data_IF_033566780877
#
_entry.id   IF_033566780877
#
_cell.length_a   1.000
_cell.length_b   1.000
_cell.length_c   1.000
_cell.angle_alpha   90.00
_cell.angle_beta   90.00
_cell.angle_gamma   90.00
#
_symmetry.space_group_name_H-M   'P 1'
#
loop_
_entity.id
_entity.type
_entity.pdbx_description
1 polymer ?
#
# COMPACT_ATOMS: atom_id res chain seq x y z
N UNK A 1 -15.25 -11.09 30.99
CA UNK A 1 -15.03 -9.70 29.59
C UNK A 1 -14.96 -10.73 28.55
N UNK A 2 -15.90 -10.12 27.06
CA UNK A 2 -15.47 -10.62 26.14
C UNK A 2 -13.86 -10.08 25.61
N UNK A 3 -12.97 -11.02 24.85
CA UNK A 3 -11.95 -10.64 24.47
C UNK A 3 -12.37 -10.19 22.92
N UNK A 4 -11.43 -8.75 23.00
CA UNK A 4 -11.29 -7.74 21.72
C UNK A 4 -9.82 -8.03 21.43
N UNK A 5 -8.75 -7.89 21.45
CA UNK A 5 -7.68 -7.98 20.98
C UNK A 5 -6.64 -9.05 21.18
N UNK A 6 -6.34 -9.72 19.96
CA UNK A 6 -5.50 -11.05 19.74
C UNK A 6 -4.10 -10.47 19.51
N UNK A 7 -3.38 -10.67 20.29
CA UNK A 7 -1.70 -10.38 20.20
C UNK A 7 -1.28 -11.77 19.72
N UNK A 8 -0.22 -11.57 19.09
CA UNK A 8 1.14 -12.55 19.28
C UNK A 8 2.28 -12.24 19.86
N UNK A 9 2.95 -13.37 20.27
CA UNK A 9 3.83 -12.50 21.03
C UNK A 9 5.35 -12.21 19.82
N UNK A 10 5.98 -11.88 20.53
CA UNK A 10 7.39 -11.14 19.63
C UNK A 10 8.40 -12.69 18.75
N UNK A 11 8.31 -13.90 19.85
CA UNK A 11 8.73 -14.99 18.73
C UNK A 11 8.43 -15.50 17.82
N UNK A 12 6.53 -14.92 17.81
CA UNK A 12 5.81 -15.64 16.23
C UNK A 12 5.71 -14.43 15.27
N UNK A 13 6.76 -13.38 15.39
CA UNK A 13 7.00 -12.68 14.22
C UNK A 13 7.67 -13.26 13.23
N UNK A 14 6.67 -13.33 11.89
CA UNK A 14 6.86 -14.16 10.87
C UNK A 14 8.36 -14.33 10.15
N UNK A 15 9.21 -15.62 9.64
CA UNK A 15 10.50 -15.68 9.67
C UNK A 15 11.01 -15.82 8.28
N UNK A 16 9.46 -15.68 7.79
CA UNK A 16 9.46 -15.49 5.92
C UNK A 16 8.06 -14.56 5.34
N UNK A 17 8.65 -13.77 4.14
CA UNK A 17 7.47 -13.79 3.54
C UNK A 17 6.61 -14.61 2.42
N UNK A 18 5.48 -14.24 2.45
CA UNK A 18 5.10 -15.10 1.66
C UNK A 18 4.87 -14.64 -0.22
N UNK A 19 5.13 -15.98 -0.69
CA UNK A 19 5.45 -15.34 -2.04
C UNK A 19 4.13 -15.95 -2.66
N UNK A 20 3.56 -14.86 -3.43
CA UNK A 20 2.02 -15.77 -3.79
C UNK A 20 2.18 -16.15 -5.05
N UNK A 21 2.80 -15.43 -5.67
CA UNK A 21 3.11 -16.04 -7.75
C UNK A 21 3.50 -17.48 -7.44
N UNK A 22 4.26 -18.46 -6.60
CA UNK A 22 4.49 -19.57 -6.73
C UNK A 22 3.55 -20.36 -6.60
N UNK A 23 2.01 -20.13 -5.72
CA UNK A 23 0.98 -20.74 -6.38
C UNK A 23 -0.18 -20.38 -6.81
N UNK A 24 0.21 -19.00 -7.41
CA UNK A 24 -0.91 -18.79 -8.38
C UNK A 24 -1.00 -19.48 -9.69
N UNK A 25 -2.03 -19.59 -9.95
CA UNK A 25 -2.78 -21.36 -10.92
C UNK A 25 -2.01 -20.35 -12.45
N UNK A 26 -2.47 -19.03 -12.62
CA UNK A 26 -2.13 -18.27 -13.98
C UNK A 26 -0.79 -17.06 -13.33
N UNK A 27 0.50 -17.26 -13.84
CA UNK A 27 1.59 -16.68 -13.55
C UNK A 27 0.71 -15.22 -14.24
N UNK A 28 1.15 -13.91 -13.80
CA UNK A 28 1.05 -12.63 -14.16
C UNK A 28 2.36 -12.44 -15.83
N UNK A 29 1.66 -11.88 -16.63
CA UNK A 29 2.53 -11.46 -17.61
C UNK A 29 3.92 -10.72 -16.87
N UNK A 30 4.78 -10.99 -17.75
CA UNK A 30 6.55 -10.59 -17.33
C UNK A 30 6.07 -9.12 -17.61
N UNK A 31 6.98 -7.92 -16.85
CA UNK A 31 6.94 -6.53 -17.47
C UNK A 31 8.30 -6.42 -18.43
N UNK A 32 7.82 -5.34 -19.25
CA UNK A 32 8.47 -5.10 -20.75
C UNK A 32 9.78 -3.98 -20.79
N UNK A 33 10.58 -4.36 -20.89
CA UNK A 33 11.89 -3.44 -21.41
C UNK A 33 10.70 -2.44 -22.76
N UNK A 34 10.75 -1.32 -22.37
CA UNK A 34 10.13 -0.10 -23.29
C UNK A 34 10.36 0.28 -24.86
N UNK A 35 11.56 -0.40 -24.96
CA UNK A 35 13.17 -0.13 -25.68
C UNK A 35 12.60 -1.26 -26.98
N UNK A 36 13.01 -2.40 -26.24
CA UNK A 36 13.04 -3.91 -27.04
C UNK A 36 12.00 -4.64 -27.08
N UNK A 37 10.31 -4.13 -26.24
CA UNK A 37 9.67 -5.16 -25.36
C UNK A 37 9.86 -6.79 -25.20
N UNK A 38 10.82 -6.67 -24.82
CA UNK A 38 11.46 -8.15 -24.18
C UNK A 38 11.39 -8.10 -22.88
N UNK A 39 11.12 -9.20 -22.18
CA UNK A 39 11.00 -9.62 -20.55
C UNK A 39 11.82 -8.82 -20.39
N UNK A 40 11.80 -8.07 -18.98
CA UNK A 40 12.95 -7.49 -18.08
C UNK A 40 13.58 -8.64 -17.53
N UNK A 41 15.06 -8.58 -17.70
CA UNK A 41 15.48 -9.50 -16.19
C UNK A 41 16.09 -8.68 -15.18
N UNK A 42 16.90 -9.65 -14.19
CA UNK A 42 17.28 -9.18 -13.04
C UNK A 42 18.14 -7.48 -13.00
N UNK A 43 19.05 -8.07 -14.01
CA UNK A 43 20.08 -6.71 -14.47
C UNK A 43 19.79 -5.73 -15.21
N UNK A 44 18.29 -5.92 -15.52
CA UNK A 44 17.69 -4.43 -15.83
C UNK A 44 16.84 -3.48 -14.81
N UNK A 45 16.37 -4.66 -14.31
CA UNK A 45 15.66 -3.77 -12.70
C UNK A 45 17.06 -3.43 -11.75
N UNK A 46 17.64 -4.03 -11.90
CA UNK A 46 18.74 -3.53 -10.63
C UNK A 46 19.92 -2.67 -11.33
N UNK A 47 19.51 -1.80 -12.37
CA UNK A 47 20.10 -0.66 -12.49
C UNK A 47 19.19 0.70 -11.76
N UNK A 48 17.82 0.12 -11.37
CA UNK A 48 17.17 1.16 -10.73
C UNK A 48 17.25 0.57 -9.23
N UNK A 49 16.46 -0.35 -9.02
CA UNK A 49 16.14 -0.85 -8.06
C UNK A 49 17.41 -1.69 -6.70
N UNK A 50 18.00 -1.67 -5.65
CA UNK A 50 18.73 -2.60 -5.10
C UNK A 50 18.15 -4.68 -5.95
N UNK A 51 19.84 -4.86 -6.17
CA UNK A 51 19.31 -6.44 -6.75
C UNK A 51 18.57 -7.46 -6.13
N UNK A 52 18.33 -7.33 -4.85
CA UNK A 52 17.57 -8.22 -4.37
C UNK A 52 16.72 -8.37 -4.20
N UNK A 53 16.17 -7.02 -4.33
CA UNK A 53 14.54 -6.60 -4.85
C UNK A 53 14.31 -6.62 -5.85
N UNK A 54 15.03 -6.65 -6.88
CA UNK A 54 14.93 -6.96 -8.13
C UNK A 54 14.60 -8.63 -8.30
N UNK A 55 15.32 -9.65 -8.08
CA UNK A 55 15.19 -11.34 -7.80
C UNK A 55 13.85 -11.02 -7.04
N UNK A 56 13.67 -10.90 -5.89
CA UNK A 56 12.54 -10.75 -5.30
C UNK A 56 10.74 -10.46 -6.41
N UNK A 57 11.20 -9.21 -6.84
CA UNK A 57 10.38 -9.17 -8.32
C UNK A 57 9.70 -9.89 -8.96
N UNK A 58 10.92 -10.23 -9.86
CA UNK A 58 11.06 -11.60 -10.44
C UNK A 58 10.38 -13.26 -10.42
N UNK A 59 10.20 -13.03 -8.86
CA UNK A 59 10.73 -14.50 -8.26
C UNK A 59 9.25 -15.40 -8.34
N UNK A 60 9.19 -15.83 -9.32
CA UNK A 60 8.08 -16.87 -9.23
C UNK A 60 7.96 -17.85 -8.55
N UNK A 61 9.13 -18.89 -8.12
CA UNK A 61 8.95 -20.35 -7.89
C UNK A 61 9.08 -20.15 -6.31
N UNK A 62 9.81 -19.42 -5.62
CA UNK A 62 9.79 -19.74 -4.34
C UNK A 62 8.58 -19.02 -3.61
N UNK A 63 7.86 -19.93 -2.91
CA UNK A 63 7.07 -19.84 -1.94
C UNK A 63 7.70 -18.99 -0.75
N UNK A 64 8.32 -19.16 -0.22
CA UNK A 64 8.61 -18.57 1.13
C UNK A 64 10.15 -17.68 0.61
N UNK A 65 10.12 -16.49 1.12
CA UNK A 65 11.15 -15.77 0.92
C UNK A 65 11.48 -15.05 2.79
N UNK A 66 13.05 -16.00 2.95
CA UNK A 66 13.29 -15.64 4.17
C UNK A 66 13.65 -14.29 4.63
N UNK A 67 12.65 -13.56 5.98
CA UNK A 67 12.95 -12.52 6.52
C UNK A 67 14.51 -12.20 7.21
N UNK A 68 15.70 -11.52 6.47
CA UNK A 68 16.93 -11.38 7.06
C UNK A 68 16.31 -11.22 8.71
N UNK A 69 17.33 -11.37 9.99
CA UNK A 69 17.57 -11.15 11.48
C UNK A 69 17.44 -9.94 11.15
N UNK A 70 18.57 -8.81 10.85
CA UNK A 70 18.19 -7.34 10.86
C UNK A 70 17.10 -6.99 10.75
N UNK A 71 16.23 -7.56 9.77
CA UNK A 71 14.93 -6.63 9.10
C UNK A 71 13.75 -7.28 10.43
N UNK A 72 13.93 -8.84 11.20
CA UNK A 72 13.11 -9.13 12.00
C UNK A 72 13.56 -8.21 13.47
N UNK A 73 15.02 -8.06 13.82
CA UNK A 73 14.49 -7.28 14.43
C UNK A 73 14.16 -6.19 14.69
N UNK A 74 14.35 -5.50 13.64
CA UNK A 74 13.21 -4.08 13.70
C UNK A 74 12.20 -4.21 13.84
N UNK A 75 11.35 -5.18 13.09
CA UNK A 75 10.06 -5.56 13.22
C UNK A 75 9.70 -5.61 14.61
N UNK A 76 10.27 -6.62 15.54
CA UNK A 76 10.18 -6.59 16.62
C UNK A 76 9.78 -5.18 17.75
N UNK A 77 10.46 -4.05 17.37
CA UNK A 77 9.84 -2.50 18.08
C UNK A 77 8.45 -2.44 17.87
N UNK A 78 7.80 -2.90 16.34
CA UNK A 78 6.29 -2.45 16.76
C UNK A 78 5.42 -3.96 16.20
N UNK A 79 5.72 -4.84 15.70
CA UNK A 79 5.31 -6.06 15.75
C UNK A 79 5.41 -7.18 16.43
N UNK A 80 4.47 -8.26 17.05
CA UNK A 80 3.12 -8.59 16.16
C UNK A 80 1.92 -7.30 16.29
N UNK A 81 1.21 -7.06 14.82
CA UNK A 81 0.54 -5.62 15.54
C UNK A 81 -0.91 -6.76 15.83
N UNK A 82 -1.70 -5.67 16.37
CA UNK A 82 -2.98 -6.39 16.86
C UNK A 82 -4.10 -6.99 15.68
N UNK A 83 -4.73 -7.35 16.22
CA UNK A 83 -6.17 -8.25 15.49
C UNK A 83 -7.10 -7.82 16.51
N UNK A 84 -8.17 -6.91 16.66
CA UNK A 84 -9.10 -6.29 17.40
C UNK A 84 -9.99 -6.50 16.33
N UNK A 85 -11.41 -7.20 17.38
CA UNK A 85 -12.95 -7.22 17.12
C UNK A 85 -13.45 -5.74 17.35
N UNK A 86 -14.17 -5.38 16.07
CA UNK A 86 -14.36 -4.18 16.55
C UNK A 86 -15.98 -4.23 16.76
N UNK A 87 -16.71 -4.46 18.44
CA UNK A 87 -17.68 -4.60 18.54
C UNK A 87 -18.33 -3.47 18.81
N UNK A 88 -17.85 -2.17 19.18
CA UNK A 88 -18.30 -0.78 18.57
C UNK A 88 -19.10 -0.73 17.71
N UNK A 89 -18.60 -1.07 16.78
CA UNK A 89 -18.57 -1.08 15.09
C UNK A 89 -19.81 -2.03 15.06
N UNK A 90 -20.00 -2.92 15.81
CA UNK A 90 -21.11 -3.97 15.15
C UNK A 90 -22.43 -3.44 15.57
N UNK A 91 -21.93 -3.21 17.05
CA UNK A 91 -23.22 -2.41 17.99
C UNK A 91 -23.76 -1.15 16.87
N UNK A 92 -23.26 -0.09 16.48
CA UNK A 92 -23.25 0.75 15.74
C UNK A 92 -23.98 0.23 14.83
N UNK A 93 -23.83 -0.73 13.84
CA UNK A 93 -24.45 -0.98 12.57
C UNK A 93 -25.77 -1.88 12.89
N UNK A 94 -25.88 -2.34 14.22
CA UNK A 94 -27.12 -3.35 14.46
C UNK A 94 -26.64 -4.66 13.34
N UNK A 95 -25.15 -5.37 12.98
CA UNK A 95 -25.18 -5.74 11.89
C UNK A 95 -24.80 -7.38 13.12
N UNK A 96 -25.38 -8.93 12.56
CA UNK A 96 -24.70 -9.93 13.27
C UNK A 96 -23.80 -10.50 12.72
N UNK A 97 -22.94 -9.46 11.54
CA UNK A 97 -21.52 -10.03 11.37
C UNK A 97 -20.39 -9.94 12.33
N UNK A 98 -19.32 -10.51 12.39
CA UNK A 98 -18.60 -10.35 13.14
C UNK A 98 -17.25 -9.48 12.20
N UNK A 99 -17.25 -8.25 13.08
CA UNK A 99 -15.99 -7.42 12.45
C UNK A 99 -14.68 -7.15 12.82
N UNK A 100 -13.90 -7.93 12.38
CA UNK A 100 -11.87 -7.46 12.96
C UNK A 100 -11.59 -6.58 11.83
N UNK A 101 -10.30 -6.30 12.28
CA UNK A 101 -9.14 -5.34 11.66
C UNK A 101 -8.27 -5.77 12.15
N UNK A 102 -7.31 -5.96 11.07
CA UNK A 102 -5.56 -5.97 11.76
C UNK A 102 -5.41 -4.29 11.63
N UNK A 103 -4.75 -4.38 12.82
CA UNK A 103 -4.39 -2.86 13.19
C UNK A 103 -2.39 -2.42 13.03
N UNK A 104 -2.29 -1.98 11.56
CA UNK A 104 -0.79 -1.33 11.19
C UNK A 104 -0.94 -0.22 11.76
N UNK A 105 -1.71 0.41 12.30
CA UNK A 105 -1.84 1.77 12.48
C UNK A 105 -0.49 2.25 13.34
N UNK A 106 -0.54 1.15 14.56
CA UNK A 106 0.34 1.36 15.56
C UNK A 106 1.76 1.61 15.20
N UNK A 107 2.08 0.88 13.91
CA UNK A 107 3.66 1.57 13.60
C UNK A 107 4.62 2.53 14.07
N UNK A 108 5.62 3.11 14.35
CA UNK A 108 6.23 4.33 14.41
C UNK A 108 5.87 5.46 13.65
N UNK A 109 5.54 4.99 12.52
CA UNK A 109 5.28 5.86 11.20
C UNK A 109 3.41 6.14 11.16
N UNK A 110 3.06 5.47 11.86
CA UNK A 110 1.31 5.05 11.92
C UNK A 110 0.61 4.59 10.40
N UNK A 111 1.40 3.52 9.96
CA UNK A 111 1.04 2.82 8.86
C UNK A 111 2.11 1.62 8.14
N UNK A 112 1.25 1.04 7.54
CA UNK A 112 1.86 -0.38 7.56
C UNK A 112 3.07 -0.30 5.78
N UNK A 113 3.55 1.06 5.65
CA UNK A 113 4.32 0.94 4.82
C UNK A 113 5.60 1.30 5.12
N UNK A 114 5.91 0.75 6.19
CA UNK A 114 7.20 0.52 7.23
C UNK A 114 7.58 -0.73 7.25
N UNK A 115 6.82 -1.94 6.75
CA UNK A 115 7.20 -3.90 6.69
C UNK A 115 8.17 -3.08 4.98
N UNK A 116 7.65 -2.67 4.34
CA UNK A 116 8.35 -2.99 2.94
C UNK A 116 9.60 -1.99 3.22
N UNK A 117 9.79 -0.76 3.76
CA UNK A 117 10.60 0.27 3.97
C UNK A 117 11.92 0.21 4.65
N UNK A 118 11.76 -1.18 5.88
CA UNK A 118 12.82 -1.81 6.37
C UNK A 118 13.48 -2.82 5.29
N UNK A 119 12.84 -2.91 4.85
CA UNK A 119 13.27 -4.32 3.83
C UNK A 119 14.22 -4.13 2.84
N UNK A 120 13.52 -2.92 2.31
CA UNK A 120 14.16 -1.87 0.90
C UNK A 120 15.51 -1.91 1.39
N UNK A 121 15.47 -0.82 2.41
CA UNK A 121 16.43 -0.19 2.78
C UNK A 121 17.58 -0.86 3.43
N UNK A 122 17.58 -2.16 3.83
CA UNK A 122 18.25 -3.23 4.88
C UNK A 122 19.19 -3.66 2.80
N UNK A 123 18.37 -4.03 2.24
CA UNK A 123 18.76 -4.79 0.82
C UNK A 123 19.58 -3.97 -0.01
N UNK A 124 18.87 -2.44 0.12
CA UNK A 124 20.13 -0.88 -0.23
C UNK A 124 21.45 -1.08 0.31
N UNK A 125 21.50 -1.55 1.95
CA UNK A 125 22.63 -1.17 2.81
C UNK A 125 23.45 -2.44 2.57
N UNK A 126 23.12 -3.49 2.19
CA UNK A 126 23.92 -4.58 2.32
C UNK A 126 24.45 -4.42 0.58
N UNK A 127 23.94 -3.97 -0.55
CA UNK A 127 24.81 -3.76 -1.96
C UNK A 127 25.67 -2.58 -1.67
N UNK A 128 25.83 -1.96 -0.38
CA UNK A 128 26.75 -0.79 -0.51
C UNK A 128 26.35 0.57 -1.05
N UNK A 129 24.82 0.63 -1.03
CA UNK A 129 24.22 1.47 -1.43
C UNK A 129 24.09 2.78 -0.53
N UNK A 130 24.50 4.20 -0.91
CA UNK A 130 24.75 5.20 0.10
C UNK A 130 23.39 6.26 0.58
N UNK A 131 22.57 6.57 -1.21
CA UNK A 131 21.93 7.24 -1.12
C UNK A 131 20.59 6.93 -1.67
N UNK A 132 19.41 6.70 -0.96
CA UNK A 132 18.00 6.42 -1.70
C UNK A 132 17.05 7.25 -1.86
N UNK A 133 16.34 7.19 -3.21
CA UNK A 133 15.34 8.28 -3.72
C UNK A 133 14.40 7.33 -4.08
N UNK A 134 12.83 8.52 -3.75
CA UNK A 134 11.50 8.09 -3.59
C UNK A 134 10.58 8.26 -4.16
N UNK A 135 9.72 8.44 -4.83
CA UNK A 135 8.22 9.12 -4.76
C UNK A 135 7.58 9.35 -3.52
N UNK A 136 6.61 10.01 -3.26
CA UNK A 136 5.16 10.06 -2.14
C UNK A 136 4.17 10.66 -2.29
N UNK A 137 2.89 10.16 -2.43
CA UNK A 137 1.43 11.00 -2.47
C UNK A 137 1.41 11.83 -1.12
N UNK A 138 0.82 10.87 -0.20
CA UNK A 138 0.33 11.73 0.97
C UNK A 138 1.39 11.85 1.71
N UNK A 139 2.56 11.19 1.91
CA UNK A 139 3.91 11.16 2.50
C UNK A 139 3.93 9.81 3.49
N UNK A 140 2.97 9.40 3.90
CA UNK A 140 3.06 7.91 4.55
C UNK A 140 4.31 7.16 3.45
N UNK A 141 4.54 7.25 3.15
CA UNK A 141 5.38 6.38 2.06
C UNK A 141 6.74 6.64 2.90
N UNK A 142 6.57 8.03 2.01
CA UNK A 142 8.42 9.22 2.16
C UNK A 142 8.44 8.73 3.72
N UNK A 143 8.08 9.28 4.99
CA UNK A 143 8.06 8.84 6.30
C UNK A 143 8.57 7.22 6.92
N UNK A 144 7.92 6.32 6.13
CA UNK A 144 8.45 5.11 6.21
C UNK A 144 10.14 5.28 5.57
N UNK A 145 10.04 5.39 4.72
CA UNK A 145 11.34 5.41 4.17
C UNK A 145 12.24 6.55 4.66
N UNK A 146 12.14 7.32 5.32
CA UNK A 146 13.12 8.59 5.79
C UNK A 146 13.53 7.89 7.42
N UNK A 147 12.47 7.13 7.56
CA UNK A 147 13.10 6.15 9.14
C UNK A 147 13.90 5.64 8.73
N UNK A 148 13.31 3.94 8.02
CA UNK A 148 14.29 3.31 7.68
C UNK A 148 15.26 3.54 7.02
N UNK A 149 15.60 4.30 6.60
CA UNK A 149 17.17 4.72 5.85
C UNK A 149 17.82 5.58 6.97
N UNK A 150 17.53 6.12 7.87
CA UNK A 150 17.96 6.34 8.76
C UNK A 150 18.56 5.51 9.72
N UNK A 151 17.55 4.08 9.81
CA UNK A 151 18.42 3.19 10.63
C UNK A 151 19.08 2.54 10.17
N UNK A 152 19.38 2.42 8.86
CA UNK A 152 20.46 1.27 7.89
C UNK A 152 21.21 2.77 6.89
N UNK A 153 21.74 3.34 7.97
CA UNK A 153 22.73 4.89 7.33
C UNK A 153 22.55 5.38 5.99
N UNK A 154 21.74 5.14 6.02
CA UNK A 154 21.80 5.93 4.12
C UNK A 154 21.04 7.33 4.35
N UNK A 155 20.88 7.93 3.26
CA UNK A 155 20.43 9.18 2.75
C UNK A 155 19.42 9.03 2.16
N UNK A 156 18.48 10.02 2.35
CA UNK A 156 17.00 9.94 1.38
C UNK A 156 16.50 11.22 0.92
N UNK A 157 15.95 10.80 -0.32
CA UNK A 157 15.81 12.35 -1.01
C UNK A 157 14.13 11.77 -1.56
N UNK A 158 13.45 12.78 -1.32
CA UNK A 158 11.55 12.16 -1.32
C UNK A 158 11.25 12.97 -2.35
N UNK A 159 10.54 12.96 -3.13
CA UNK A 159 9.68 13.62 -4.30
C UNK A 159 8.27 13.13 -3.44
N UNK A 160 7.48 14.40 -2.89
CA UNK A 160 6.10 14.23 -2.56
C UNK A 160 5.49 15.20 -3.27
N UNK A 161 4.53 14.85 -4.02
CA UNK A 161 3.47 15.26 -4.78
C UNK A 161 2.96 16.80 -4.31
N UNK A 162 3.17 17.53 -5.23
CA UNK A 162 3.08 18.81 -4.54
C UNK A 162 1.62 19.53 -3.95
N UNK A 163 0.31 19.12 -4.33
CA UNK A 163 -0.61 19.25 -3.90
C UNK A 163 -0.66 18.90 -2.31
N UNK A 164 0.36 17.17 -1.97
CA UNK A 164 -0.25 16.71 -0.86
C UNK A 164 0.63 17.62 0.07
N UNK A 165 1.82 17.95 -0.35
CA UNK A 165 3.20 19.01 -0.06
C UNK A 165 2.49 19.92 0.98
N UNK A 166 1.45 20.86 0.01
CA UNK A 166 1.21 22.06 0.78
C UNK A 166 -0.06 21.60 1.98
N UNK A 167 -0.60 20.97 1.69
CA UNK A 167 -2.28 20.46 2.34
C UNK A 167 -1.69 19.60 3.35
N UNK A 168 -0.44 18.93 3.59
CA UNK A 168 -0.06 18.26 4.82
C UNK A 168 1.07 18.65 5.30
N UNK A 169 1.74 19.54 5.76
CA UNK A 169 2.83 20.07 6.46
C UNK A 169 3.65 19.24 7.58
N UNK A 170 2.93 18.45 7.99
CA UNK A 170 3.72 17.58 8.99
C UNK A 170 4.19 16.56 8.79
N UNK A 171 3.53 15.71 7.34
CA UNK A 171 4.65 14.65 6.50
C UNK A 171 5.76 14.83 6.60
N UNK A 172 5.83 16.24 5.52
CA UNK A 172 7.32 16.58 5.50
C UNK A 172 8.32 16.81 6.68
N UNK A 173 7.77 17.91 7.74
CA UNK A 173 8.43 17.91 8.85
C UNK A 173 8.75 16.26 10.01
N UNK A 174 8.10 15.21 9.59
CA UNK A 174 8.42 14.28 10.39
C UNK A 174 10.13 13.31 9.38
N UNK A 175 9.45 13.51 7.95
CA UNK A 175 10.26 13.33 6.78
C UNK A 175 11.77 13.73 7.08
N UNK A 176 11.68 15.03 7.59
CA UNK A 176 12.78 16.31 7.68
C UNK A 176 13.39 15.93 8.83
N UNK A 177 12.47 15.74 9.96
CA UNK A 177 13.26 15.10 11.54
C UNK A 177 13.79 13.48 11.38
N UNK A 178 13.35 12.70 10.46
CA UNK A 178 14.64 11.43 10.16
C UNK A 178 15.48 12.28 9.46
N UNK A 179 15.99 12.88 9.26
CA UNK A 179 16.91 13.55 7.94
C UNK A 179 16.60 13.72 6.18
N UNK A 180 15.88 13.37 6.16
CA UNK A 180 15.84 13.12 4.67
C UNK A 180 15.19 14.59 3.98
N UNK A 181 15.83 14.33 2.09
CA UNK A 181 15.09 15.75 1.51
C UNK A 181 14.04 15.73 0.93
N UNK A 182 13.36 16.85 1.20
CA UNK A 182 12.09 16.28 0.57
C UNK A 182 11.42 17.47 -0.60
N UNK A 183 11.13 17.44 -1.81
CA UNK A 183 11.12 17.99 -2.56
C UNK A 183 9.86 18.12 -3.13
N UNK A 184 8.95 19.62 -3.24
CA UNK A 184 7.54 19.47 -3.95
C UNK A 184 7.95 18.87 -5.48
N UNK A 185 7.32 17.89 -6.10
CA UNK A 185 6.86 17.45 -7.11
C UNK A 185 5.63 17.90 -7.93
N UNK A 186 5.37 18.40 -9.38
CA UNK A 186 7.23 18.42 -9.95
C UNK A 186 7.67 19.66 -9.72
N UNK A 187 9.19 19.51 -10.14
CA UNK A 187 9.69 20.36 -9.49
C UNK A 187 10.71 20.90 -10.53
N UNK A 188 11.55 22.10 -10.38
CA UNK A 188 12.66 22.65 -11.52
C UNK A 188 14.07 21.85 -11.39
N UNK A 189 14.02 20.54 -10.26
CA UNK A 189 15.44 20.00 -10.18
C UNK A 189 15.93 18.89 -10.73
N UNK A 190 14.85 18.48 -11.55
CA UNK A 190 14.71 17.37 -12.45
C UNK A 190 14.68 18.04 -13.76
N UNK A 191 14.83 16.90 -15.37
CA UNK A 191 14.38 17.18 -16.41
C UNK A 191 13.16 17.04 -16.60
N UNK A 192 12.68 15.83 -15.96
CA UNK A 192 10.96 15.50 -16.17
C UNK A 192 10.56 16.72 -15.38
N UNK A 193 10.49 17.01 -14.13
CA UNK A 193 10.02 17.72 -13.47
C UNK A 193 10.05 18.96 -14.54
N UNK A 194 11.01 19.83 -15.13
CA UNK A 194 11.05 21.14 -15.90
C UNK A 194 10.45 20.73 -17.20
N UNK A 195 10.15 19.66 -17.77
CA UNK A 195 9.47 19.27 -19.04
C UNK A 195 8.42 19.14 -18.75
N UNK A 196 7.21 18.77 -17.35
CA UNK A 196 6.01 18.82 -17.06
C UNK A 196 5.89 20.20 -16.85
N UNK A 197 6.36 21.06 -15.94
CA UNK A 197 6.10 22.16 -15.77
C UNK A 197 5.90 23.21 -17.08
N UNK A 198 7.21 22.85 -18.17
CA UNK A 198 6.97 23.89 -19.26
C UNK A 198 5.97 23.54 -19.97
N UNK A 199 4.93 22.13 -20.37
CA UNK A 199 4.06 21.77 -20.40
C UNK A 199 2.72 21.83 -20.18
N UNK A 200 2.69 22.02 -18.62
CA UNK A 200 1.92 22.49 -17.68
C UNK A 200 2.24 23.55 -16.49
N UNK A 201 2.40 24.65 -16.44
CA UNK A 201 2.87 25.35 -15.40
C UNK A 201 2.24 25.64 -14.12
N UNK A 202 0.80 24.87 -14.11
CA UNK A 202 0.04 24.98 -13.02
C UNK A 202 -0.10 23.22 -12.27
N UNK A 203 0.86 22.45 -13.14
CA UNK A 203 0.33 21.11 -12.51
C UNK A 203 1.04 20.89 -11.43
N UNK A 204 -0.40 20.34 -10.65
CA UNK A 204 -0.44 19.48 -8.98
C UNK A 204 0.50 18.80 -8.34
N UNK A 205 0.74 18.30 -9.14
CA UNK A 205 1.88 16.97 -9.39
C UNK A 205 0.48 15.90 -9.15
N UNK A 206 1.41 14.80 -9.66
CA UNK A 206 0.70 12.67 -9.41
C UNK A 206 1.75 12.02 -9.10
N UNK A 207 1.46 10.84 -8.11
CA UNK A 207 2.35 9.81 -8.35
C UNK A 207 3.38 9.61 -9.04
N UNK A 208 3.23 9.73 -10.38
CA UNK A 208 3.35 9.32 -11.55
C UNK A 208 4.75 10.03 -12.10
N UNK A 209 4.04 11.79 -11.58
CA UNK A 209 4.78 12.66 -11.69
C UNK A 209 6.64 12.78 -11.07
N UNK A 210 6.23 12.14 -9.66
CA UNK A 210 7.33 12.42 -8.62
C UNK A 210 7.97 11.13 -8.90
N UNK A 211 7.32 9.87 -9.33
CA UNK A 211 7.58 8.66 -9.88
C UNK A 211 9.47 9.05 -10.81
N UNK A 212 8.74 9.83 -11.73
CA UNK A 212 9.20 10.07 -12.78
C UNK A 212 10.72 10.63 -12.32
N UNK A 213 10.57 11.99 -11.56
CA UNK A 213 11.73 12.40 -10.81
C UNK A 213 12.55 12.04 -9.96
N UNK A 214 11.79 10.73 -9.27
CA UNK A 214 12.56 10.17 -8.24
C UNK A 214 13.50 9.15 -9.07
N UNK A 215 13.05 8.82 -9.90
CA UNK A 215 13.96 7.59 -10.77
C UNK A 215 14.92 8.08 -11.70
N UNK A 216 14.46 8.98 -12.60
CA UNK A 216 15.79 9.95 -12.74
C UNK A 216 16.96 11.02 -11.97
N UNK A 217 16.72 11.04 -10.61
CA UNK A 217 17.73 11.24 -9.61
C UNK A 217 18.08 10.05 -9.58
N UNK A 218 17.96 8.91 -9.36
CA UNK A 218 18.77 7.64 -8.73
C UNK A 218 19.56 6.82 -9.82
N UNK A 219 19.12 7.19 -11.10
CA UNK A 219 19.90 7.37 -12.42
C UNK A 219 21.22 7.88 -12.42
N UNK A 220 21.30 9.37 -12.11
CA UNK A 220 21.97 10.64 -12.08
C UNK A 220 23.51 10.27 -11.40
N UNK A 221 22.48 9.61 -9.96
CA UNK A 221 23.47 10.08 -8.82
C UNK A 221 24.02 8.45 -8.43
N UNK A 222 25.63 7.69 -8.64
CA UNK A 222 26.13 7.16 -8.16
C UNK A 222 26.07 6.61 -7.28
N UNK A 223 25.57 5.19 -6.82
CA UNK A 223 25.55 4.64 -5.52
C UNK A 223 23.42 5.22 -4.81
N UNK A 224 23.12 5.39 -5.60
CA UNK A 224 21.92 6.11 -5.45
C UNK A 224 20.73 4.61 -5.71
N UNK A 225 19.78 4.05 -5.23
CA UNK A 225 18.64 3.49 -5.74
C UNK A 225 17.37 4.14 -5.64
N UNK A 226 16.39 3.76 -6.20
CA UNK A 226 15.38 3.99 -6.28
C UNK A 226 14.71 3.07 -5.01
N UNK A 227 13.50 3.14 -4.84
CA UNK A 227 12.65 2.30 -3.48
C UNK A 227 11.19 2.94 -3.68
N UNK A 228 10.25 2.59 -3.61
CA UNK A 228 8.85 2.40 -3.34
C UNK A 228 7.98 1.89 -2.83
N UNK A 229 6.90 2.44 -2.20
CA UNK A 229 5.79 1.75 -1.31
C UNK A 229 4.63 1.29 -1.64
N UNK A 230 4.56 0.95 -3.21
CA UNK A 230 3.40 0.45 -3.66
C UNK A 230 3.81 -0.53 -4.57
N UNK A 231 2.74 -0.95 -5.94
CA UNK A 231 2.71 -1.28 -6.96
C UNK A 231 3.87 -3.16 -7.24
N UNK A 232 5.06 -2.53 -6.77
CA UNK A 232 5.72 -3.74 -7.17
C UNK A 232 5.42 -4.74 -6.24
N UNK A 233 5.90 -5.93 -7.08
CA UNK A 233 5.44 -7.65 -6.33
C UNK A 233 6.65 -7.65 -4.92
N UNK A 234 7.67 -7.18 -4.93
CA UNK A 234 8.63 -7.19 -3.44
C UNK A 234 7.76 -6.63 -3.25
N UNK A 235 7.27 -5.00 -2.92
CA UNK A 235 7.07 -4.25 -1.93
C UNK A 235 5.77 -4.98 -1.43
N UNK A 236 4.55 -6.03 -2.13
CA UNK A 236 3.49 -6.87 -1.28
C UNK A 236 4.27 -7.60 -1.34
N UNK A 237 5.23 -8.21 -1.28
CA UNK A 237 5.72 -9.54 -0.66
C UNK A 237 6.13 -9.15 0.71
N UNK A 238 7.10 -7.98 1.19
CA UNK A 238 7.58 -7.36 2.02
C UNK A 238 5.94 -7.27 3.07
N UNK A 239 4.80 -6.86 2.85
CA UNK A 239 3.60 -6.61 3.35
C UNK A 239 2.90 -7.74 3.88
N UNK A 240 3.36 -8.98 3.61
CA UNK A 240 2.43 -10.70 3.87
C UNK A 240 2.78 -10.83 5.27
N UNK A 241 3.74 -10.10 5.61
CA UNK A 241 3.41 -10.12 7.45
C UNK A 241 2.19 -9.54 7.97
N UNK A 242 1.62 -8.81 7.07
CA UNK A 242 0.20 -8.72 7.74
C UNK A 242 -0.40 -9.71 8.13
N UNK A 243 -0.89 -10.38 6.67
CA UNK A 243 -1.69 -11.87 6.60
C UNK A 243 -1.31 -12.72 7.26
N UNK A 244 0.12 -12.56 7.30
CA UNK A 244 0.64 -14.18 8.37
C UNK A 244 -0.15 -14.17 9.84
N UNK A 245 0.67 -12.79 10.23
CA UNK A 245 0.22 -12.49 11.72
C UNK A 245 -1.29 -12.76 11.56
N UNK A 246 -2.22 -12.14 11.18
CA UNK A 246 -3.76 -12.21 10.80
C UNK A 246 -4.62 -13.84 11.02
N UNK A 247 -3.40 -14.56 9.96
CA UNK A 247 -3.97 -15.93 9.87
C UNK A 247 -4.03 -16.52 11.48
N UNK A 248 -2.68 -16.09 12.28
CA UNK A 248 -2.54 -16.62 13.42
C UNK A 248 -3.56 -16.03 14.57
N UNK A 249 -3.57 -14.88 14.34
CA UNK A 249 -4.74 -14.08 14.83
C UNK A 249 -6.14 -14.70 15.27
N UNK A 250 -6.09 -15.14 14.03
CA UNK A 250 -7.79 -15.18 13.48
C UNK A 250 -8.15 -17.02 14.41
N UNK A 251 -7.60 -17.69 14.10
CA UNK A 251 -6.98 -18.85 14.83
C UNK A 251 -7.24 -18.87 15.99
N UNK A 252 -6.77 -17.72 16.70
CA UNK A 252 -6.76 -17.70 18.44
C UNK A 252 -8.21 -17.18 18.69
N UNK A 253 -9.20 -15.90 17.62
CA UNK A 253 -10.31 -16.30 17.91
C UNK A 253 -11.14 -17.25 17.40
N UNK A 254 -10.87 -17.83 17.43
CA UNK A 254 -11.86 -19.40 16.66
C UNK A 254 -12.18 -19.18 15.31
N UNK A 255 -12.19 -18.09 15.01
CA UNK A 255 -12.71 -17.74 13.34
C UNK A 255 -12.16 -17.92 12.25
N UNK A 256 -12.46 -18.01 10.83
CA UNK A 256 -11.86 -17.41 9.84
C UNK A 256 -12.66 -16.82 9.06
N UNK A 257 -11.95 -15.48 8.36
CA UNK A 257 -12.83 -14.38 7.38
C UNK A 257 -13.56 -15.04 6.00
N UNK A 258 -15.05 -14.83 5.81
CA UNK A 258 -15.51 -15.23 4.70
C UNK A 258 -15.41 -14.35 3.94
N UNK A 259 -14.76 -13.35 4.23
CA UNK A 259 -14.51 -11.84 3.31
C UNK A 259 -13.70 -10.56 4.05
N UNK A 260 -11.80 -10.63 3.15
CA UNK A 260 -10.96 -9.70 3.62
C UNK A 260 -11.30 -8.59 2.74
N UNK A 261 -11.03 -7.09 2.90
CA UNK A 261 -11.05 -5.85 2.75
C UNK A 261 -9.68 -5.08 2.98
N UNK A 262 -9.09 -4.76 2.10
CA UNK A 262 -7.50 -3.61 1.98
C UNK A 262 -8.49 -2.59 1.42
N UNK A 263 -7.56 -1.54 1.54
CA UNK A 263 -7.89 -0.23 0.80
C UNK A 263 -6.65 -0.17 -0.44
N UNK A 264 -6.81 0.53 -1.95
CA UNK A 264 -6.26 0.05 -2.86
C UNK A 264 -5.53 0.96 -3.72
N UNK A 265 -4.68 1.51 -3.34
CA UNK A 265 -3.52 2.35 -4.30
C UNK A 265 -3.12 1.44 -5.53
N UNK A 266 -1.63 1.28 -5.36
CA UNK A 266 -0.99 -0.01 -6.05
C UNK A 266 -1.03 -1.02 -5.52
N UNK A 267 -1.68 -1.01 -4.62
CA UNK A 267 -2.03 -3.03 -4.09
C UNK A 267 -1.21 -3.27 -2.85
N UNK A 268 -0.28 -2.81 -2.42
CA UNK A 268 0.37 -3.51 -1.02
C UNK A 268 -0.55 -3.63 0.34
N UNK A 269 -1.11 -2.38 0.50
CA UNK A 269 -1.99 -3.34 1.71
C UNK A 269 -2.92 -4.44 1.50
N UNK A 270 -3.62 -3.55 0.49
CA UNK A 270 -4.27 -5.02 0.25
C UNK A 270 -3.69 -6.54 -0.18
N UNK A 271 -2.90 -6.89 -0.70
CA UNK A 271 -1.83 -8.19 -1.00
C UNK A 271 -1.27 -8.27 0.22
N UNK A 272 -0.70 -7.36 0.87
CA UNK A 272 -0.23 -8.02 2.35
C UNK A 272 -1.22 -8.80 3.67
N UNK A 273 -2.77 -7.96 3.47
CA UNK A 273 -3.46 -9.09 4.01
C UNK A 273 -4.11 -9.84 3.60
N UNK A 274 -4.48 -10.25 2.23
CA UNK A 274 -4.98 -11.12 1.72
C UNK A 274 -3.78 -12.46 1.27
N UNK A 275 -2.81 -12.14 0.43
CA UNK A 275 -2.36 -13.29 -0.21
C UNK A 275 -1.76 -14.30 0.86
N UNK A 276 -1.37 -14.51 2.33
CA UNK A 276 -1.18 -15.27 2.93
C UNK A 276 -2.90 -16.39 3.14
N UNK A 277 -3.72 -15.78 2.83
CA UNK A 277 -5.25 -15.91 2.77
C UNK A 277 -5.89 -16.63 1.81
N UNK A 278 -5.63 -16.07 0.51
CA UNK A 278 -5.71 -16.34 -0.82
C UNK A 278 -5.49 -17.84 -1.27
N UNK A 279 -3.79 -18.36 -0.64
CA UNK A 279 -3.31 -19.77 -0.81
C UNK A 279 -4.34 -21.07 -0.68
N UNK A 280 -5.04 -20.59 0.36
CA UNK A 280 -6.12 -21.42 0.84
C UNK A 280 -7.28 -21.56 -0.06
N UNK A 281 -7.54 -20.60 -0.92
CA UNK A 281 -8.52 -20.27 -1.69
C UNK A 281 -7.83 -21.27 -3.44
N UNK A 282 -6.63 -21.43 -3.53
CA UNK A 282 -6.19 -21.93 -4.73
C UNK A 282 -5.95 -23.60 -4.74
N UNK A 283 -6.11 -24.21 -3.29
CA UNK A 283 -6.33 -25.33 -2.93
C UNK A 283 -7.74 -25.96 -2.66
N UNK A 284 -8.16 -25.28 -2.89
CA UNK A 284 -10.26 -24.91 -2.61
C UNK A 284 -10.53 -25.05 -1.04
N UNK A 285 -9.59 -25.41 -0.09
CA UNK A 285 -9.76 -25.70 1.33
C UNK A 285 -10.63 -24.49 1.99
N UNK A 286 -10.30 -23.22 1.66
CA UNK A 286 -11.42 -21.93 2.05
C UNK A 286 -11.85 -21.63 0.55
N UNK A 287 -12.80 -20.75 1.24
CA UNK A 287 -13.52 -19.86 0.07
C UNK A 287 -13.83 -18.74 0.53
N UNK A 288 -12.63 -17.96 0.88
CA UNK A 288 -12.76 -16.22 0.97
C UNK A 288 -13.35 -15.30 -0.03
N UNK A 289 -13.95 -14.30 0.27
CA UNK A 289 -13.94 -13.66 -0.78
C UNK A 289 -12.81 -12.42 -0.20
N UNK A 290 -12.02 -11.84 -1.79
CA UNK A 290 -11.11 -10.62 -1.42
C UNK A 290 -11.78 -9.30 -2.18
N UNK A 291 -11.83 -8.49 -1.55
CA UNK A 291 -12.40 -6.84 -1.66
C UNK A 291 -11.22 -6.19 -1.61
N UNK A 292 -10.87 -5.36 -2.74
CA UNK A 292 -10.07 -4.27 -3.07
C UNK A 292 -11.23 -3.07 -3.11
N UNK A 293 -10.60 -2.38 -1.89
CA UNK A 293 -11.32 -0.70 -1.92
C UNK A 293 -10.97 0.25 -2.91
N UNK A 294 -11.14 0.56 -3.63
CA UNK A 294 -10.43 1.84 -4.31
C UNK A 294 -11.64 3.03 -4.28
N UNK A 295 -10.58 4.53 -4.89
CA UNK A 295 -11.45 5.74 -4.07
C UNK A 295 -11.70 6.15 -6.09
N UNK A 296 -13.23 6.06 -5.74
CA UNK A 296 -13.89 6.25 -7.07
C UNK A 296 -13.62 7.59 -8.43
N UNK A 297 -12.85 8.64 -7.54
CA UNK A 297 -12.04 9.47 -7.92
C UNK A 297 -10.84 9.04 -9.11
N UNK A 298 -10.21 7.69 -8.67
CA UNK A 298 -9.50 7.31 -9.42
C UNK A 298 -9.69 4.81 -9.69
N UNK A 299 -10.93 5.28 -10.39
CA UNK A 299 -10.88 3.80 -10.64
C UNK A 299 -10.86 2.85 -11.24
N UNK A 300 -8.96 2.57 -10.82
CA UNK A 300 -8.25 1.54 -11.83
C UNK A 300 -8.58 0.29 -12.23
N UNK A 301 -9.32 0.06 -10.71
CA UNK A 301 -9.77 -1.38 -10.59
C UNK A 301 -11.49 -1.88 -11.71
N UNK A 302 -12.12 -0.91 -11.59
CA UNK A 302 -13.58 -1.04 -11.92
C UNK A 302 -13.68 -0.51 -13.04
N UNK A 303 -12.59 0.72 -13.47
CA UNK A 303 -13.89 1.35 -14.87
C UNK A 303 -12.09 1.20 -15.53
N UNK A 304 -11.05 1.09 -15.41
CA UNK A 304 -9.88 1.02 -15.90
C UNK A 304 -9.30 -0.13 -16.95
N UNK A 305 -8.49 -0.25 -17.64
CA UNK A 305 -8.38 -1.42 -18.72
C UNK A 305 -6.96 -1.78 -18.07
N UNK A 306 -7.18 -3.68 -18.67
CA UNK A 306 -5.80 -4.41 -18.47
C UNK A 306 -5.09 -4.42 -19.62
N UNK A 307 -4.19 -3.37 -19.61
CA UNK A 307 -2.88 -3.67 -20.92
C UNK A 307 -1.76 -3.04 -20.11
N UNK A 308 -0.51 -3.25 -20.81
CA UNK A 308 0.54 -2.90 -20.56
C UNK A 308 0.43 -1.19 -20.76
N UNK A 309 1.16 -0.70 -19.39
CA UNK A 309 1.55 0.78 -19.37
C UNK A 309 2.84 1.25 -18.30
N UNK A 310 2.92 2.35 -18.57
CA UNK A 310 4.31 3.14 -17.53
C UNK A 310 3.66 3.05 -16.18
N UNK A 311 4.96 2.86 -15.45
CA UNK A 311 4.57 3.18 -14.10
C UNK A 311 4.72 4.72 -13.30
N UNK A 312 5.36 5.06 -14.74
CA UNK A 312 5.59 6.67 -14.60
C UNK A 312 5.10 7.63 -15.40
N UNK A 313 4.74 8.88 -15.41
CA UNK A 313 4.24 9.99 -16.41
C UNK A 313 5.39 10.07 -17.20
N UNK A 314 6.69 10.09 -17.04
CA UNK A 314 7.63 10.68 -18.23
C UNK A 314 8.26 8.99 -18.94
N UNK A 315 7.69 8.05 -18.71
CA UNK A 315 8.28 6.49 -19.34
C UNK A 315 9.48 5.98 -18.93
N UNK A 316 9.81 6.76 -18.19
CA UNK A 316 11.10 5.73 -17.34
C UNK A 316 11.75 4.47 -16.64
N UNK A 317 10.01 3.96 -16.58
CA UNK A 317 10.12 2.46 -16.09
C UNK A 317 9.76 1.69 -16.93
N UNK A 318 9.76 0.55 -16.57
CA UNK A 318 9.39 -0.88 -17.27
C UNK A 318 8.11 -0.42 -17.67
N UNK A 319 7.40 -0.96 -18.88
CA UNK A 319 6.08 -1.07 -19.18
C UNK A 319 5.98 -2.38 -18.20
N UNK A 320 4.52 -2.34 -17.47
CA UNK A 320 3.84 -3.15 -16.53
C UNK A 320 2.48 -3.70 -17.05
N UNK A 321 2.25 -4.75 -17.05
CA UNK A 321 0.72 -5.64 -17.43
C UNK A 321 -0.39 -4.92 -16.37
N UNK A 322 -1.11 -4.44 -16.34
CA UNK A 322 -1.55 -3.48 -14.97
C UNK A 322 -3.44 -3.29 -15.43
N UNK A 323 -4.21 -2.77 -14.58
CA UNK A 323 -5.10 -2.50 -14.90
C UNK A 323 -5.30 -0.79 -14.95
N UNK A 324 -5.42 0.01 -15.42
CA UNK A 324 -4.45 1.43 -15.90
C UNK A 324 -5.62 2.03 -16.04
N UNK A 325 -5.82 3.29 -15.63
CA UNK A 325 -6.16 5.04 -16.21
C UNK A 325 -5.88 5.40 -17.11
N UNK A 326 -4.47 5.05 -17.37
CA UNK A 326 -3.33 5.48 -18.49
C UNK A 326 -2.31 6.21 -17.59
N UNK A 327 -1.00 6.01 -17.70
CA UNK A 327 0.15 6.78 -16.83
C UNK A 327 -0.09 8.14 -17.06
N UNK A 328 -0.80 9.08 -17.79
CA UNK A 328 -1.30 10.95 -18.30
C UNK A 328 -2.35 10.79 -17.15
N UNK A 329 -2.98 9.77 -16.16
CA UNK A 329 -4.17 10.48 -16.12
C UNK A 329 -4.00 11.26 -14.52
N UNK A 330 -4.40 12.14 -14.60
CA UNK A 330 -4.04 13.19 -13.58
C UNK A 330 -5.49 13.23 -12.49
N UNK A 331 -5.20 12.21 -11.04
CA UNK A 331 -6.70 12.06 -10.75
C UNK A 331 -6.63 13.30 -9.63
N UNK A 332 -8.14 12.97 -9.60
CA UNK A 332 -8.75 14.72 -8.65
C UNK A 332 -7.62 14.45 -7.32
N UNK A 333 -7.83 15.78 -6.62
CA UNK A 333 -7.41 16.36 -5.43
C UNK A 333 -8.52 15.98 -4.00
N UNK A 334 -8.42 13.92 -4.03
CA UNK A 334 -8.73 13.67 -2.87
C UNK A 334 -7.80 13.46 -1.57
N UNK A 335 -8.15 13.60 -0.62
CA UNK A 335 -7.44 13.75 0.42
C UNK A 335 -6.65 12.35 0.81
N UNK A 336 -7.10 11.32 0.67
CA UNK A 336 -7.01 9.94 0.49
C UNK A 336 -5.27 9.37 -0.81
N UNK A 337 -4.49 10.16 -0.73
CA UNK A 337 -3.23 10.84 -1.32
C UNK A 337 -2.70 9.92 -1.84
N UNK A 338 -2.69 8.76 -0.93
CA UNK A 338 -1.65 7.52 -1.02
C UNK A 338 -2.79 6.34 -2.03
N UNK A 339 -3.78 6.53 -2.38
CA UNK A 339 -4.66 6.11 -3.18
C UNK A 339 -4.83 6.31 -4.86
N UNK A 340 -4.19 7.71 -5.21
CA UNK A 340 -4.29 8.76 -5.88
C UNK A 340 -3.20 8.02 -7.19
N UNK A 341 -2.89 7.03 -7.34
CA UNK A 341 -2.34 6.16 -8.60
C UNK A 341 -3.07 5.72 -9.78
N UNK A 342 -2.76 6.07 -10.91
CA UNK A 342 -3.24 5.08 -12.46
C UNK A 342 -3.55 3.96 -12.26
N UNK A 343 -2.63 3.67 -11.83
CA UNK A 343 -2.24 1.83 -11.73
C UNK A 343 -2.05 0.82 -11.28
N UNK A 344 -2.41 -0.16 -10.94
CA UNK A 344 -2.68 -1.76 -10.23
C UNK A 344 -1.45 -2.47 -10.21
N UNK A 345 -0.91 -2.95 -9.13
CA UNK A 345 0.39 -3.79 -9.20
C UNK A 345 -0.10 -5.24 -10.16
N UNK A 346 1.12 -5.56 -10.73
CA UNK A 346 0.76 -6.80 -11.41
C UNK A 346 0.33 -7.83 -11.50
N UNK A 347 0.24 -8.83 -10.14
CA UNK A 347 0.29 -9.71 -9.23
C UNK A 347 -1.35 -9.37 -8.74
N UNK A 348 -2.05 -8.88 -8.63
CA UNK A 348 -3.54 -8.14 -7.95
C UNK A 348 -4.25 -7.99 -9.57
N UNK A 349 -3.39 -7.22 -10.82
CA UNK A 349 -4.08 -7.06 -11.62
C UNK A 349 -4.60 -8.42 -12.28
N UNK A 350 -3.70 -9.44 -12.47
CA UNK A 350 -3.55 -10.66 -12.49
C UNK A 350 -4.79 -11.64 -12.31
N UNK A 351 -4.48 -11.65 -10.48
CA UNK A 351 -5.91 -12.16 -10.07
C UNK A 351 -7.37 -11.47 -9.72
N UNK A 352 -7.49 -10.30 -10.35
CA UNK A 352 -8.76 -9.83 -10.89
C UNK A 352 -9.27 -10.10 -12.07
N UNK A 353 -8.30 -10.21 -13.12
CA UNK A 353 -8.18 -10.99 -14.59
C UNK A 353 -9.07 -12.41 -14.07
N UNK A 354 -8.44 -13.15 -13.05
CA UNK A 354 -9.01 -14.11 -13.07
C UNK A 354 -10.06 -14.96 -12.16
N UNK A 355 -10.16 -13.89 -11.56
CA UNK A 355 -12.05 -13.49 -10.76
C UNK A 355 -11.67 -14.36 -9.08
N UNK A 356 -10.35 -14.03 -8.88
CA UNK A 356 -9.97 -14.07 -7.28
C UNK A 356 -10.11 -12.61 -6.29
N UNK A 357 -10.49 -11.46 -7.45
CA UNK A 357 -10.23 -10.61 -6.80
C UNK A 357 -11.78 -9.52 -6.84
N UNK A 358 -12.14 -9.05 -6.01
CA UNK A 358 -13.58 -8.30 -6.08
C UNK A 358 -12.69 -6.39 -6.34
N UNK A 359 -13.48 -5.84 -6.94
CA UNK A 359 -13.30 -4.61 -6.87
C UNK A 359 -14.72 -3.55 -6.59
N UNK A 360 -14.76 -3.02 -5.70
CA UNK A 360 -15.26 -1.63 -5.16
C UNK A 360 -14.85 -0.29 -5.09
N UNK A 361 -15.20 0.24 -5.83
CA UNK A 361 -15.22 1.98 -5.93
C UNK A 361 -15.68 2.56 -4.63
N UNK A 362 -15.54 3.72 -3.92
CA UNK A 362 -15.35 4.17 -2.88
C UNK A 362 -15.56 5.50 -2.85
N UNK A 363 -16.81 6.47 -3.01
CA UNK A 363 -16.99 7.93 -3.05
C UNK A 363 -16.02 8.22 -1.38
N UNK A 364 -15.68 9.65 -1.98
CA UNK A 364 -14.85 10.32 -0.67
C UNK A 364 -15.60 10.26 0.56
N UNK A 365 -16.87 10.85 0.29
CA UNK A 365 -18.12 11.73 1.00
C UNK A 365 -17.91 10.49 2.34
N UNK A 366 -18.34 8.97 1.46
CA UNK A 366 -18.51 7.93 2.38
C UNK A 366 -17.50 7.40 3.12
N UNK A 367 -16.60 7.37 2.05
CA UNK A 367 -15.11 7.18 2.80
C UNK A 367 -14.81 7.90 4.70
N UNK A 368 -15.47 8.91 4.42
CA UNK A 368 -15.06 10.05 5.65
C UNK A 368 -16.54 9.88 6.84
N UNK A 369 -17.56 9.51 6.47
CA UNK A 369 -19.01 9.09 7.04
C UNK A 369 -18.37 7.35 7.61
N UNK A 370 -18.06 6.63 7.07
CA UNK A 370 -17.28 5.72 7.85
C UNK A 370 -16.10 5.84 8.51
N UNK A 371 -14.89 6.93 8.32
CA UNK A 371 -13.71 6.82 9.45
C UNK A 371 -14.72 7.47 10.10
N UNK A 372 -15.75 8.55 10.01
CA UNK A 372 -16.23 9.08 11.33
C UNK A 372 -16.96 8.09 12.59
N UNK A 373 -17.83 6.97 11.74
CA UNK A 373 -18.08 6.01 12.34
C UNK A 373 -17.58 5.02 13.18
N UNK A 374 -16.66 4.81 12.35
CA UNK A 374 -14.82 3.93 12.80
C UNK A 374 -14.69 4.52 14.52
N UNK A 375 -14.00 6.00 13.87
CA UNK A 375 -13.39 6.71 15.32
C UNK A 375 -14.29 6.98 16.34
N UNK A 376 -15.45 7.34 16.39
CA UNK A 376 -16.67 7.07 17.42
C UNK A 376 -16.71 5.91 18.03
N UNK A 377 -16.88 5.04 17.50
CA UNK A 377 -17.00 3.20 17.69
C UNK A 377 -16.02 2.73 18.29
N UNK A 378 -14.99 2.84 18.04
CA UNK A 378 -13.40 2.04 18.30
C UNK A 378 -12.55 2.98 18.79
N UNK A 379 -12.56 4.38 18.96
CA UNK A 379 -11.83 5.52 19.31
C UNK A 379 -10.06 5.54 18.50
N UNK A 380 -10.57 5.10 17.05
CA UNK A 380 -9.00 5.37 16.16
C UNK A 380 -9.69 6.29 14.98
N UNK A 381 -9.05 7.33 15.12
CA UNK A 381 -9.09 8.27 14.02
C UNK A 381 -8.40 7.49 12.55
N UNK A 382 -8.90 6.87 11.47
CA UNK A 382 -8.15 6.42 10.65
C UNK A 382 -7.86 6.90 9.30
N UNK A 383 -6.54 6.68 9.04
CA UNK A 383 -6.09 7.31 7.83
C UNK A 383 -6.99 7.61 6.57
N UNK A 384 -7.24 8.63 6.00
CA UNK A 384 -8.10 8.74 4.36
C UNK A 384 -8.05 7.39 3.67
N UNK A 385 -7.63 6.72 3.41
CA UNK A 385 -6.67 5.97 2.76
C UNK A 385 -8.00 4.59 3.36
N UNK A 386 -7.43 4.31 4.71
CA UNK A 386 -8.05 3.43 5.47
C UNK A 386 -9.48 3.27 5.53
N UNK A 387 -10.08 4.73 5.33
CA UNK A 387 -11.64 4.76 5.49
C UNK A 387 -12.20 3.94 4.02
N UNK A 388 -11.69 4.41 2.95
CA UNK A 388 -11.88 3.15 2.20
C UNK A 388 -12.05 1.84 2.71
N UNK A 389 -11.14 1.12 2.94
CA UNK A 389 -11.51 -0.41 3.33
C UNK A 389 -12.55 -0.49 4.25
N UNK A 390 -13.14 0.46 5.65
CA UNK A 390 -13.78 0.86 6.44
C UNK A 390 -15.27 0.78 5.55
N UNK A 391 -15.25 2.18 4.71
CA UNK A 391 -16.46 1.95 3.95
C UNK A 391 -17.06 0.32 3.55
N UNK A 392 -16.34 -0.05 2.80
CA UNK A 392 -16.76 -1.54 2.49
C UNK A 392 -16.77 -2.67 3.19
N UNK A 393 -16.34 -2.18 4.61
CA UNK A 393 -16.52 -3.26 5.66
C UNK A 393 -18.10 -3.07 5.86
N UNK A 394 -18.26 -1.85 6.28
CA UNK A 394 -19.77 -1.07 6.52
C UNK A 394 -20.50 -1.85 5.54
N UNK A 395 -20.01 -1.49 4.49
CA UNK A 395 -21.47 -2.02 3.27
C UNK A 395 -21.58 -3.27 3.25
N UNK A 396 -20.58 -4.21 3.68
CA UNK A 396 -20.69 -5.98 3.55
C UNK A 396 -21.53 -5.79 5.26
N UNK A 397 -21.23 -5.50 6.46
CA UNK A 397 -21.77 -5.23 7.51
C UNK A 397 -23.63 -4.91 7.30
N UNK A 398 -23.59 -4.06 6.26
CA UNK A 398 -25.04 -3.82 6.30
C UNK A 398 -25.82 -5.06 5.55
N UNK A 399 -25.02 -5.38 4.28
CA UNK A 399 -25.74 -6.53 3.67
C UNK A 399 -25.72 -7.62 4.88
N UNK A 400 -25.25 -7.85 5.56
CA UNK A 400 -25.77 -9.40 6.80
C UNK A 400 -26.23 -8.57 7.16
N UNK A 401 -27.15 -7.45 7.61
CA UNK A 401 -28.04 -7.05 8.71
C UNK A 401 -29.40 -7.37 8.34
N UNK A 402 -29.66 -6.92 6.72
CA UNK A 402 -30.33 -7.20 5.78
C UNK A 402 -30.96 -7.97 5.70
N UNK A 403 -30.27 -9.06 5.53
CA UNK A 403 -30.04 -10.98 4.97
C UNK A 403 -30.76 -11.57 6.72
N UNK A 404 -30.03 -11.01 7.75
CA UNK A 404 -29.82 -12.16 8.89
C UNK A 404 -28.50 -12.85 8.65
N UNK A 405 -27.64 -12.42 8.34
CA UNK A 405 -26.68 -13.53 8.02
C UNK A 405 -25.15 -13.39 8.55
N UNK A 406 -25.09 -13.96 9.49
CA UNK A 406 -23.44 -14.20 10.07
C UNK A 406 -22.20 -14.38 9.22
N UNK A 407 -21.62 -13.46 8.84
CA UNK A 407 -20.51 -13.60 8.24
C UNK A 407 -18.82 -13.01 9.24
N UNK A 408 -18.22 -13.16 9.12
CA UNK A 408 -16.81 -12.73 9.32
C UNK A 408 -15.93 -11.90 8.55
N UNK A 409 -15.84 -10.47 8.72
CA UNK A 409 -15.48 -10.01 8.02
C UNK A 409 -13.89 -9.38 8.84
N UNK A 410 -12.95 -9.32 7.47
CA UNK A 410 -11.59 -9.00 8.13
C UNK A 410 -10.95 -7.83 6.97
N UNK A 411 -10.76 -6.46 7.90
CA UNK A 411 -10.37 -5.45 6.97
C UNK A 411 -8.84 -5.04 7.92
N UNK A 412 -8.01 -4.37 6.78
CA UNK A 412 -6.75 -3.81 7.47
C UNK A 412 -6.75 -2.17 7.34
N UNK A 413 -6.83 -2.00 8.79
CA UNK A 413 -6.48 -0.80 9.05
C UNK A 413 -5.06 0.21 9.27
N UNK A 414 -4.96 0.14 7.60
CA UNK A 414 -3.96 0.93 6.86
C UNK A 414 -2.86 2.10 7.58
N UNK A 415 -3.68 2.88 8.65
CA UNK A 415 -2.86 3.85 9.06
C UNK A 415 -3.64 4.76 9.71
N UNK A 416 -3.14 5.38 10.51
CA UNK A 416 -4.00 6.43 11.44
C UNK A 416 -4.15 8.09 10.70
N UNK A 417 -4.67 8.39 11.07
CA UNK A 417 -5.49 9.95 10.51
C UNK A 417 -4.55 10.70 11.39
N UNK A 418 -4.03 11.08 12.69
CA UNK A 418 -3.51 11.86 13.36
C UNK A 418 -2.96 12.98 12.62
N UNK A 419 -2.33 12.92 11.49
CA UNK A 419 -1.79 13.86 10.93
C UNK A 419 -2.23 14.26 9.76
N UNK A 420 -3.59 14.23 9.18
CA UNK A 420 -4.73 13.96 8.30
C UNK A 420 -5.62 15.05 9.22
N UNK A 421 -5.74 14.86 10.09
CA UNK A 421 -6.81 16.19 10.62
C UNK A 421 -7.57 17.11 9.90
N UNK A 422 -6.35 18.11 9.43
CA UNK A 422 -7.34 18.71 8.19
C UNK A 422 -7.89 18.37 7.13
N UNK A 423 -7.96 17.15 6.69
CA UNK A 423 -8.98 16.41 5.92
C UNK A 423 -10.08 16.42 6.92
N UNK A 424 -10.10 15.59 7.72
CA UNK A 424 -11.53 15.46 8.88
C UNK A 424 -12.03 17.24 9.14
N UNK A 425 -11.31 17.76 9.34
CA UNK A 425 -12.09 19.21 9.17
C UNK A 425 -12.48 19.89 8.18
N UNK A 426 -12.03 19.87 7.23
CA UNK A 426 -13.07 20.03 5.89
C UNK A 426 -14.16 18.75 5.96
N UNK A 427 -14.07 17.75 6.16
CA UNK A 427 -15.17 17.10 6.22
C UNK A 427 -16.19 17.12 6.98
N UNK A 428 -15.66 17.81 8.28
CA UNK A 428 -16.80 18.20 9.21
C UNK A 428 -17.17 19.70 9.23
N UNK A 429 -16.80 20.32 8.56
CA UNK A 429 -17.33 21.37 7.75
C UNK A 429 -17.46 21.86 6.12
N UNK A 430 -18.24 20.42 5.81
CA UNK A 430 -19.37 20.37 5.21
C UNK A 430 -18.66 20.36 3.74
N UNK A 431 -17.43 20.44 3.72
CA UNK A 431 -16.88 21.23 2.18
C UNK A 431 -16.41 20.03 1.41
N UNK A 432 -16.52 18.74 1.66
CA UNK A 432 -16.39 17.21 1.20
C UNK A 432 -17.85 16.78 0.45
N UNK A 433 -18.20 16.52 -0.69
CA UNK A 433 -19.15 16.25 -1.11
C UNK A 433 -18.75 15.11 -1.62
#
# INVERSE_FOLDING_TARGET
MKQKKFMLSEDMIPNSWYNIQADMPVKPMPMLNPQTKEPVTVADLSQLFCEECARQELNQTDRWIEIPDEVRERYANYRCTPLVRAYGLEEALGTPAHIYFKNESVSPIGSHKLNSALAQAYYCRQEGVTNVTTETGAGQWGAALSYAAKIFGLEAAVYQVKISYEQKPYRKSIMQVFGALVTPSPSMSTRAGKDILTKMPNHQGSLGTAISEAVELARMTPGCKYTLGSVMNHVTLHQTVIGLEAEKQMEMAGEYPDVIIGCFGGGSNFGGITFPFMRHNFTGERKTRFVAAEPASCPKLTQGKFEYDFGDEAGYTPLLPMYTLGHDFQPSNIHAGGLRYHGAGTVVSQLIKDGYVEAVDIEQKESFEAGCLFARAEGIIPAPESCHAIAAAVREAEKCREKNEKKTILFCLSGHGLIDMAAYDQFLAGNIH
#
